data_IF_019342712266
#
_entry.id   IF_019342712266
#
_cell.length_a   1.000
_cell.length_b   1.000
_cell.length_c   1.000
_cell.angle_alpha   90.00
_cell.angle_beta   90.00
_cell.angle_gamma   90.00
#
_symmetry.space_group_name_H-M   'P 1'
#
loop_
_entity.id
_entity.type
_entity.pdbx_description
1 polymer ?
#
# COMPACT_ATOMS: atom_id res chain seq x y z
N UNK A 1 -4.60 -16.42 -1.80
CA UNK A 1 -5.20 -17.93 -0.93
C UNK A 1 -4.13 -18.39 -0.21
N UNK A 2 -4.60 -17.82 0.86
CA UNK A 2 -3.36 -18.75 2.07
C UNK A 2 -4.07 -20.02 2.95
N UNK A 3 -3.35 -21.23 2.60
CA UNK A 3 -4.03 -22.66 3.68
C UNK A 3 -2.82 -22.64 4.70
N UNK A 4 -3.47 -23.09 5.82
CA UNK A 4 -3.10 -23.29 7.05
C UNK A 4 -3.64 -24.53 7.52
N UNK A 5 -2.83 -25.43 8.38
CA UNK A 5 -3.53 -25.73 9.60
C UNK A 5 -3.50 -25.54 10.83
N UNK A 6 -4.22 -26.11 11.64
CA UNK A 6 -4.67 -25.37 13.02
C UNK A 6 -3.16 -25.09 13.70
N UNK A 7 -2.37 -25.99 13.70
CA UNK A 7 -0.99 -25.74 14.39
C UNK A 7 -0.04 -24.75 13.71
N UNK A 8 -0.08 -24.60 12.22
CA UNK A 8 0.49 -23.84 11.65
C UNK A 8 0.17 -22.51 12.00
N UNK A 9 -1.12 -22.23 11.73
CA UNK A 9 -1.83 -21.11 11.77
C UNK A 9 -1.25 -20.42 13.40
N UNK A 10 -0.70 -21.37 14.29
CA UNK A 10 -0.15 -20.50 16.21
C UNK A 10 1.50 -20.13 15.36
N UNK A 11 1.57 -20.31 14.46
CA UNK A 11 3.18 -20.22 14.15
C UNK A 11 3.42 -18.36 13.91
N UNK A 12 4.75 -17.92 14.41
CA UNK A 12 5.00 -16.76 13.76
C UNK A 12 5.03 -16.63 12.43
N UNK A 13 5.94 -17.90 11.40
CA UNK A 13 5.76 -17.82 9.92
C UNK A 13 5.04 -17.67 9.67
N UNK A 14 3.47 -18.00 10.07
CA UNK A 14 2.27 -18.53 9.84
C UNK A 14 1.66 -16.94 9.65
N UNK A 15 1.71 -16.12 10.59
CA UNK A 15 2.08 -14.93 10.98
C UNK A 15 1.88 -13.93 9.96
N UNK A 16 3.53 -14.25 10.10
CA UNK A 16 4.45 -13.02 8.96
C UNK A 16 3.80 -13.17 7.44
N UNK A 17 3.36 -15.00 6.80
CA UNK A 17 2.38 -14.81 5.93
C UNK A 17 1.15 -14.24 5.50
N UNK A 18 0.58 -14.43 6.46
CA UNK A 18 -0.58 -13.22 6.70
C UNK A 18 -0.84 -11.90 6.64
N UNK A 19 0.23 -11.79 7.27
CA UNK A 19 0.60 -10.14 7.03
C UNK A 19 0.93 -9.76 5.38
N UNK A 20 1.86 -10.33 5.33
CA UNK A 20 2.28 -10.52 3.73
C UNK A 20 0.87 -10.65 2.73
N UNK A 21 0.26 -11.49 2.91
CA UNK A 21 -1.37 -11.63 2.19
C UNK A 21 -2.27 -10.34 2.49
N UNK A 22 -2.04 -9.63 3.44
CA UNK A 22 -3.27 -8.89 3.86
C UNK A 22 -2.48 -7.28 2.76
N UNK A 23 -1.44 -7.21 2.53
CA UNK A 23 -0.74 -6.18 1.60
C UNK A 23 -0.90 -6.53 -0.24
N UNK A 24 -1.10 -7.76 -0.30
CA UNK A 24 -1.36 -8.20 -1.57
C UNK A 24 -2.43 -7.64 -2.07
N UNK A 25 -2.78 -6.74 -2.96
CA UNK A 25 -3.82 -6.50 -3.69
C UNK A 25 -4.72 -5.55 -2.98
N UNK A 26 -3.98 -4.90 -1.84
CA UNK A 26 -4.47 -3.34 -1.30
C UNK A 26 -5.36 -4.62 -0.22
N UNK A 27 -5.41 -5.88 0.17
CA UNK A 27 -6.06 -6.54 1.09
C UNK A 27 -7.07 -7.34 0.40
N UNK A 28 -7.51 -7.13 -1.23
CA UNK A 28 -8.63 -7.36 -1.88
C UNK A 28 -8.37 -8.57 -2.53
N UNK A 29 -9.66 -9.16 -2.43
CA UNK A 29 -9.66 -10.77 -3.31
C UNK A 29 -7.96 -11.83 -2.09
N UNK A 30 -8.12 -11.78 -1.28
CA UNK A 30 -7.15 -12.58 -0.02
C UNK A 30 -7.77 -13.35 0.92
N UNK A 31 -7.82 -14.18 1.27
CA UNK A 31 -8.54 -15.28 1.73
C UNK A 31 -7.66 -16.24 3.01
N UNK A 32 -8.00 -16.61 3.72
CA UNK A 32 -7.13 -17.52 4.58
C UNK A 32 -8.43 -18.97 4.54
N UNK A 33 -7.44 -20.16 4.36
CA UNK A 33 -8.55 -21.21 4.36
C UNK A 33 -7.87 -22.37 5.51
N UNK A 34 -8.79 -22.43 6.71
CA UNK A 34 -7.85 -22.73 7.88
C UNK A 34 -8.72 -24.66 7.69
N UNK A 35 -7.21 -25.17 7.55
CA UNK A 35 -8.02 -26.87 8.17
C UNK A 35 -8.12 -26.75 9.86
N UNK A 36 -9.36 -27.33 9.79
CA UNK A 36 -9.87 -27.40 11.43
C UNK A 36 -9.56 -28.56 11.36
N UNK A 37 -8.86 -29.19 12.52
CA UNK A 37 -8.76 -30.38 13.68
C UNK A 37 -10.36 -30.98 13.55
N UNK A 38 -10.65 -32.52 13.48
CA UNK A 38 -12.24 -33.19 13.62
C UNK A 38 -12.63 -33.15 15.11
N UNK A 39 -12.37 -33.22 16.22
CA UNK A 39 -12.92 -33.12 17.17
C UNK A 39 -13.86 -32.01 17.39
N UNK A 40 -14.08 -30.99 16.53
CA UNK A 40 -15.36 -30.11 16.40
C UNK A 40 -14.75 -28.97 17.10
N UNK A 41 -13.22 -28.55 17.31
CA UNK A 41 -13.04 -27.83 18.52
C UNK A 41 -12.67 -26.49 17.27
N UNK A 42 -13.01 -25.03 17.58
CA UNK A 42 -13.04 -24.17 16.84
C UNK A 42 -12.14 -22.96 17.54
N UNK A 43 -11.43 -23.66 18.42
CA UNK A 43 -10.64 -22.87 19.40
C UNK A 43 -9.13 -22.13 18.13
N UNK A 44 -8.62 -22.85 17.14
CA UNK A 44 -8.01 -22.39 16.13
C UNK A 44 -8.28 -21.87 15.71
N UNK A 45 -9.78 -21.36 14.79
CA UNK A 45 -10.49 -20.44 14.34
C UNK A 45 -10.43 -18.82 15.01
N UNK A 46 -10.95 -19.09 16.24
CA UNK A 46 -11.54 -18.26 17.23
C UNK A 46 -9.52 -17.64 17.52
N UNK A 47 -8.90 -18.38 18.05
CA UNK A 47 -7.38 -17.84 17.73
C UNK A 47 -6.53 -17.40 16.68
N UNK A 48 -7.18 -17.78 15.73
CA UNK A 48 -6.62 -16.65 14.49
C UNK A 48 -7.10 -15.43 13.89
N UNK A 49 -9.11 -15.34 14.38
CA UNK A 49 -9.56 -14.26 14.32
C UNK A 49 -9.11 -12.87 15.63
N UNK A 50 -9.09 -13.93 16.42
CA UNK A 50 -8.33 -12.67 17.76
C UNK A 50 -6.72 -12.57 16.80
N UNK A 51 -6.15 -13.40 16.60
CA UNK A 51 -4.82 -12.86 16.09
C UNK A 51 -4.81 -11.74 15.03
N UNK A 52 -5.83 -11.85 13.91
CA UNK A 52 -5.37 -10.85 13.00
C UNK A 52 -6.45 -9.67 13.35
N UNK A 53 -7.50 -9.51 14.21
CA UNK A 53 -8.08 -8.14 14.53
C UNK A 53 -6.70 -7.64 15.56
N UNK A 54 -5.98 -8.06 16.17
CA UNK A 54 -4.94 -7.70 17.65
C UNK A 54 -3.95 -7.20 16.67
N UNK A 55 -3.80 -7.36 15.83
CA UNK A 55 -2.57 -6.87 14.79
C UNK A 55 -2.85 -6.18 13.56
N UNK A 56 -3.82 -5.48 13.40
CA UNK A 56 -4.62 -4.68 12.67
C UNK A 56 -4.14 -5.10 11.27
N UNK A 57 -4.23 -6.15 11.33
CA UNK A 57 -4.17 -6.81 9.77
C UNK A 57 -5.90 -6.73 9.02
N UNK A 58 -5.91 -6.23 8.28
CA UNK A 58 -7.10 -6.01 7.39
C UNK A 58 -8.06 -7.34 7.48
N UNK A 59 -9.62 -6.99 7.50
CA UNK A 59 -10.69 -7.80 7.50
C UNK A 59 -10.45 -9.52 6.44
N UNK A 60 -9.36 -9.90 6.53
CA UNK A 60 -8.76 -11.26 5.55
C UNK A 60 -10.30 -11.96 6.04
N UNK A 61 -10.97 -12.70 5.17
CA UNK A 61 -11.98 -13.42 5.44
C UNK A 61 -11.08 -14.99 5.95
N UNK A 62 -11.73 -15.86 6.90
CA UNK A 62 -11.08 -17.02 7.80
C UNK A 62 -12.35 -17.92 6.87
N UNK A 63 -11.72 -19.20 5.66
CA UNK A 63 -12.86 -20.09 5.57
C UNK A 63 -12.20 -21.42 6.02
N UNK A 64 -13.24 -22.09 7.48
CA UNK A 64 -12.48 -23.54 7.53
C UNK A 64 -13.46 -24.19 7.10
N UNK A 65 -11.94 -24.99 7.13
CA UNK A 65 -12.00 -26.70 6.21
C UNK A 65 -12.16 -27.73 7.55
N UNK A 66 -13.63 -29.10 7.76
CA UNK A 66 -12.63 -29.93 8.06
C UNK A 66 -11.71 -30.62 7.55
N UNK A 67 -11.75 -30.92 6.33
CA UNK A 67 -10.67 -31.94 5.43
C UNK A 67 -10.41 -30.96 4.27
N UNK A 68 -8.85 -31.83 4.24
CA UNK A 68 -8.86 -31.55 2.69
C UNK A 68 -9.72 -31.61 1.66
N UNK A 69 -10.17 -32.84 1.60
CA UNK A 69 -11.86 -33.15 0.49
C UNK A 69 -12.42 -32.20 0.37
N UNK A 70 -12.93 -30.80 1.06
CA UNK A 70 -13.65 -29.42 1.02
C UNK A 70 -12.97 -28.58 0.59
N UNK A 71 -11.81 -28.44 0.31
CA UNK A 71 -11.03 -27.57 -0.22
C UNK A 71 -11.67 -27.40 -1.88
N UNK A 72 -11.67 -28.36 -2.65
CA UNK A 72 -12.28 -27.94 -4.18
C UNK A 72 -13.83 -27.62 -4.58
N UNK A 73 -14.40 -28.10 -3.57
CA UNK A 73 -15.98 -27.36 -3.74
C UNK A 73 -16.20 -26.05 -2.68
N UNK A 74 -15.30 -25.85 -1.43
CA UNK A 74 -15.37 -24.26 -1.18
C UNK A 74 -14.82 -23.30 -1.77
N UNK A 75 -14.09 -23.88 -2.39
CA UNK A 75 -13.01 -23.04 -3.33
C UNK A 75 -14.30 -23.45 -5.07
N UNK A 76 -14.63 -23.66 -5.60
CA UNK A 76 -16.01 -23.65 -6.54
C UNK A 76 -17.35 -22.72 -6.21
N UNK A 77 -17.26 -23.15 -4.63
CA UNK A 77 -18.58 -22.07 -4.62
C UNK A 77 -17.79 -20.57 -4.46
N UNK A 78 -16.81 -20.20 -3.49
CA UNK A 78 -16.57 -19.10 -3.59
C UNK A 78 -16.01 -18.59 -5.08
N UNK A 79 -15.42 -19.28 -5.84
CA UNK A 79 -15.76 -18.58 -7.27
C UNK A 79 -16.97 -18.21 -7.96
N UNK A 80 -18.17 -18.87 -7.31
CA UNK A 80 -19.12 -18.88 -8.32
C UNK A 80 -20.23 -17.49 -7.26
N UNK A 81 -19.81 -17.68 -6.15
CA UNK A 81 -20.14 -16.29 -5.53
C UNK A 81 -19.04 -15.44 -5.90
N UNK A 82 -18.35 -14.80 -5.96
CA UNK A 82 -17.59 -13.84 -6.92
C UNK A 82 -17.75 -13.29 -7.89
N UNK A 83 -18.19 -14.38 -8.93
CA UNK A 83 -18.92 -14.40 -10.69
C UNK A 83 -20.41 -13.81 -10.29
N UNK A 84 -21.16 -14.11 -9.04
CA UNK A 84 -22.30 -13.23 -9.04
C UNK A 84 -22.10 -12.34 -8.36
N UNK A 85 -21.43 -12.05 -7.58
CA UNK A 85 -21.37 -10.50 -6.21
C UNK A 85 -21.00 -9.45 -8.09
N UNK A 86 -19.75 -9.67 -8.48
CA UNK A 86 -19.56 -9.44 -9.87
C UNK A 86 -20.61 -8.39 -10.69
N UNK A 87 -21.41 -9.96 -10.88
CA UNK A 87 -22.46 -9.64 -11.82
C UNK A 87 -23.74 -8.74 -10.99
N UNK A 88 -24.26 -8.21 -9.82
CA UNK A 88 -24.81 -8.32 -9.00
C UNK A 88 -24.14 -6.43 -9.16
N UNK A 89 -23.12 -6.46 -8.45
CA UNK A 89 -22.49 -4.90 -7.96
C UNK A 89 -21.93 -4.07 -9.66
N UNK A 90 -21.95 -5.18 -10.66
CA UNK A 90 -22.47 -4.12 -12.50
C UNK A 90 -23.63 -4.02 -12.22
N UNK A 91 -24.76 -4.38 -11.48
CA UNK A 91 -26.02 -3.74 -11.09
C UNK A 91 -27.01 -2.77 -10.22
N UNK A 92 -26.17 -2.86 -9.26
CA UNK A 92 -26.39 -2.61 -7.83
C UNK A 92 -25.11 -1.29 -7.30
N UNK A 93 -24.56 -0.85 -8.21
CA UNK A 93 -23.42 0.39 -8.17
C UNK A 93 -24.14 1.50 -8.44
N UNK A 94 -24.98 2.36 -6.91
CA UNK A 94 -25.12 3.49 -7.43
C UNK A 94 -24.64 4.39 -8.18
N UNK A 95 -25.38 5.62 -9.19
CA UNK A 95 -24.08 6.23 -9.86
C UNK A 95 -22.84 6.75 -8.79
N UNK A 96 -24.04 7.22 -7.64
CA UNK A 96 -23.53 8.28 -6.34
C UNK A 96 -22.19 7.34 -5.93
N UNK A 97 -21.92 5.97 -5.77
CA UNK A 97 -21.02 5.53 -4.88
C UNK A 97 -19.52 5.17 -6.14
N UNK A 98 -20.11 4.84 -7.44
CA UNK A 98 -19.05 4.94 -8.42
C UNK A 98 -18.50 6.56 -8.17
N UNK A 99 -19.37 7.39 -8.45
CA UNK A 99 -18.76 9.07 -8.80
C UNK A 99 -17.96 9.13 -7.64
N UNK A 100 -18.31 8.86 -6.50
CA UNK A 100 -17.76 9.02 -4.95
C UNK A 100 -15.79 8.36 -5.12
N UNK A 101 -15.97 7.15 -5.80
CA UNK A 101 -14.53 6.33 -5.94
C UNK A 101 -14.06 7.25 -6.96
N UNK A 102 -14.74 7.17 -8.01
CA UNK A 102 -13.90 7.95 -9.14
C UNK A 102 -13.34 8.99 -8.89
N UNK A 103 -13.81 9.82 -7.97
CA UNK A 103 -13.23 11.04 -7.28
C UNK A 103 -11.97 11.11 -6.38
N UNK A 104 -12.12 9.80 -5.72
CA UNK A 104 -11.12 9.80 -4.54
C UNK A 104 -9.59 8.59 -5.34
N UNK A 105 -10.30 8.01 -6.86
CA UNK A 105 -9.27 7.54 -7.74
C UNK A 105 -8.43 8.36 -8.40
N UNK A 106 -9.29 9.96 -8.66
CA UNK A 106 -8.71 11.15 -9.18
C UNK A 106 -7.84 11.74 -8.56
N UNK A 107 -7.84 12.04 -6.99
CA UNK A 107 -7.13 12.73 -5.83
C UNK A 107 -5.98 12.14 -5.86
N UNK A 108 -5.98 10.46 -5.67
CA UNK A 108 -4.89 10.11 -5.15
C UNK A 108 -3.92 9.74 -6.47
N UNK A 109 -4.77 9.81 -8.07
CA UNK A 109 -3.50 9.51 -9.02
C UNK A 109 -2.89 11.17 -9.53
N UNK A 110 -3.64 11.95 -8.85
CA UNK A 110 -3.20 12.94 -8.94
C UNK A 110 -1.68 13.25 -8.40
N UNK A 111 -1.44 12.41 -7.82
CA UNK A 111 -0.46 12.42 -6.30
C UNK A 111 0.38 11.14 -6.97
N UNK A 112 0.32 9.99 -7.70
CA UNK A 112 0.93 9.14 -8.74
C UNK A 112 2.21 9.82 -9.69
N UNK A 113 2.64 10.69 -8.97
CA UNK A 113 3.99 11.07 -10.29
C UNK A 113 5.09 11.87 -9.22
N UNK A 114 6.22 11.97 -9.84
CA UNK A 114 7.42 12.38 -9.10
C UNK A 114 7.07 13.80 -9.19
N UNK A 115 7.38 14.44 -8.03
CA UNK A 115 7.32 16.21 -7.81
C UNK A 115 6.24 16.51 -7.74
N UNK A 116 5.63 17.91 -8.54
CA UNK A 116 4.42 18.43 -8.46
C UNK A 116 3.13 17.59 -8.72
N UNK A 117 1.99 17.76 -7.93
CA UNK A 117 0.80 17.00 -8.62
C UNK A 117 0.47 17.30 -10.22
N UNK A 118 -0.04 15.76 -10.34
CA UNK A 118 -0.51 16.50 -11.89
C UNK A 118 -1.76 17.04 -12.46
N UNK A 119 -1.95 17.45 -13.24
CA UNK A 119 -2.79 18.68 -13.43
C UNK A 119 -4.31 17.74 -13.78
N UNK A 120 -5.17 18.20 -13.96
CA UNK A 120 -6.87 17.45 -14.26
C UNK A 120 -6.66 16.94 -15.09
N UNK A 121 -6.18 17.57 -16.32
CA UNK A 121 -6.13 16.85 -17.52
C UNK A 121 -5.65 15.95 -17.70
N UNK A 122 -4.68 15.60 -17.15
CA UNK A 122 -3.09 13.99 -17.31
C UNK A 122 -3.54 13.81 -16.17
N UNK A 123 -4.36 13.85 -14.65
CA UNK A 123 -5.13 12.92 -14.33
C UNK A 123 -5.97 11.86 -14.77
N UNK A 124 -6.85 13.17 -15.96
CA UNK A 124 -8.18 12.09 -16.89
C UNK A 124 -7.71 11.02 -17.55
N UNK A 125 -6.41 11.43 -18.03
CA UNK A 125 -5.60 10.50 -18.96
C UNK A 125 -5.22 9.14 -18.12
N UNK A 126 -4.71 9.21 -17.34
CA UNK A 126 -4.29 8.24 -15.98
C UNK A 126 -5.08 7.16 -16.02
N UNK A 127 -6.70 8.21 -15.45
CA UNK A 127 -7.70 7.53 -15.18
C UNK A 127 -8.48 6.59 -16.52
N UNK A 128 -8.24 7.42 -17.31
CA UNK A 128 -8.41 6.61 -18.70
C UNK A 128 -7.72 5.23 -18.75
N UNK A 129 -6.61 5.31 -18.98
CA UNK A 129 -5.45 4.68 -19.49
C UNK A 129 -5.50 3.63 -18.40
N UNK A 130 -6.14 3.36 -17.46
CA UNK A 130 -5.91 2.48 -16.26
C UNK A 130 -7.30 2.10 -15.76
N UNK A 131 -8.25 0.84 -15.49
CA UNK A 131 -9.07 0.73 -14.41
C UNK A 131 -8.54 0.98 -13.15
N UNK A 132 -7.66 1.66 -12.13
CA UNK A 132 -7.11 1.50 -11.29
C UNK A 132 -5.66 1.67 -11.35
N UNK A 133 -4.82 1.88 -9.83
CA UNK A 133 -3.91 2.33 -10.08
C UNK A 133 -2.63 0.33 -9.96
N UNK A 134 -3.54 0.02 -9.29
CA UNK A 134 -2.89 -1.01 -9.97
C UNK A 134 -2.65 -1.67 -11.10
N UNK A 135 -3.35 -1.69 -12.18
CA UNK A 135 -3.43 -1.64 -13.12
C UNK A 135 -2.38 -0.83 -14.20
N UNK A 136 -2.22 0.46 -13.80
CA UNK A 136 -1.58 1.56 -13.63
C UNK A 136 0.15 1.32 -13.61
N UNK A 137 0.49 0.39 -12.20
CA UNK A 137 1.44 0.31 -11.81
C UNK A 137 1.95 -1.25 -13.09
N UNK A 138 1.31 -2.06 -13.46
CA UNK A 138 1.53 -3.24 -14.48
C UNK A 138 2.09 -2.68 -15.92
N UNK A 139 0.91 -1.57 -16.00
CA UNK A 139 1.81 -0.69 -17.05
C UNK A 139 3.23 -0.04 -17.74
N UNK A 140 3.85 0.55 -15.85
CA UNK A 140 4.60 1.20 -15.62
C UNK A 140 5.55 -0.08 -15.67
N UNK A 141 5.48 -1.66 -15.36
CA UNK A 141 6.75 -2.21 -15.74
C UNK A 141 6.63 -3.04 -16.82
N UNK A 142 5.78 -2.13 -17.73
CA UNK A 142 6.14 -3.29 -18.98
C UNK A 142 6.59 -2.14 -20.65
N UNK A 143 7.44 -2.13 -20.59
CA UNK A 143 8.00 -1.59 -21.94
C UNK A 143 7.03 -1.15 -22.58
N UNK A 144 6.68 -1.77 -23.21
CA UNK A 144 5.09 -1.22 -24.07
C UNK A 144 4.04 -0.24 -23.27
N UNK A 145 3.96 -0.63 -22.15
CA UNK A 145 3.01 0.38 -21.24
C UNK A 145 4.03 1.53 -20.97
N UNK A 146 5.10 1.58 -20.29
CA UNK A 146 5.85 3.05 -20.59
C UNK A 146 5.92 3.34 -21.83
N UNK A 147 5.89 3.06 -23.15
CA UNK A 147 6.02 3.76 -24.53
C UNK A 147 4.21 4.44 -24.50
N UNK A 148 3.55 4.04 -24.69
CA UNK A 148 2.20 3.96 -23.87
C UNK A 148 1.63 5.67 -23.18
N UNK A 149 2.14 4.76 -22.39
CA UNK A 149 2.02 6.59 -20.81
C UNK A 149 2.85 7.58 -21.46
N UNK A 150 4.17 7.53 -22.12
CA UNK A 150 4.56 8.53 -22.55
C UNK A 150 4.29 9.14 -23.57
N UNK A 151 3.48 8.52 -24.46
CA UNK A 151 2.69 8.83 -26.16
C UNK A 151 1.25 9.48 -25.44
N UNK A 152 1.13 9.51 -24.38
CA UNK A 152 -0.24 9.72 -24.45
C UNK A 152 -0.31 11.28 -23.11
N UNK A 153 0.41 11.29 -21.94
CA UNK A 153 0.94 12.26 -20.99
C UNK A 153 2.07 13.07 -21.40
N UNK A 154 2.65 12.20 -22.92
CA UNK A 154 4.33 13.24 -23.52
C UNK A 154 5.48 12.98 -22.60
N UNK A 155 6.30 12.84 -22.81
CA UNK A 155 8.01 12.58 -22.04
C UNK A 155 7.99 13.00 -20.61
N UNK A 156 7.70 14.51 -20.56
CA UNK A 156 7.92 15.16 -19.19
C UNK A 156 7.11 14.37 -18.39
N UNK A 157 5.60 14.46 -18.69
CA UNK A 157 4.96 13.74 -17.54
C UNK A 157 4.73 12.53 -17.42
N UNK A 158 4.92 11.79 -18.37
CA UNK A 158 4.78 10.13 -18.03
C UNK A 158 6.13 9.69 -17.97
N UNK A 159 7.36 10.21 -18.25
CA UNK A 159 8.26 10.05 -17.23
C UNK A 159 8.64 10.15 -15.89
N UNK A 160 8.16 11.14 -15.15
CA UNK A 160 7.59 11.36 -13.96
C UNK A 160 6.79 10.56 -13.27
N UNK A 161 5.79 9.88 -13.63
CA UNK A 161 4.69 8.99 -13.25
C UNK A 161 5.56 7.60 -13.36
N UNK A 162 6.07 7.03 -13.83
CA UNK A 162 7.17 6.07 -14.69
C UNK A 162 7.89 6.02 -13.23
N UNK A 163 8.97 7.06 -13.22
CA UNK A 163 9.74 7.15 -12.12
C UNK A 163 8.98 7.17 -10.70
N UNK A 164 8.04 8.01 -10.53
CA UNK A 164 7.25 7.45 -9.17
C UNK A 164 6.91 6.40 -8.63
N UNK A 165 6.71 5.26 -9.80
CA UNK A 165 6.39 3.74 -9.32
C UNK A 165 7.36 2.95 -9.46
N UNK A 166 8.63 3.30 -10.29
CA UNK A 166 9.62 2.52 -10.04
C UNK A 166 10.82 2.41 -9.31
N UNK A 167 10.82 3.79 -8.58
CA UNK A 167 11.74 4.74 -7.60
C UNK A 167 11.17 4.89 -6.35
N UNK A 168 9.70 4.79 -6.16
CA UNK A 168 8.97 5.86 -5.21
C UNK A 168 8.86 6.95 -4.85
N UNK A 169 8.14 7.56 -3.84
CA UNK A 169 8.60 8.86 -3.45
C UNK A 169 9.88 9.01 -2.70
N UNK A 170 10.52 9.46 -3.77
CA UNK A 170 12.36 10.28 -3.47
C UNK A 170 11.69 11.37 -2.54
N UNK A 171 11.52 11.43 -1.58
CA UNK A 171 11.58 12.28 -0.46
C UNK A 171 12.97 13.03 -0.47
N UNK A 172 13.17 14.19 -1.80
CA UNK A 172 14.20 15.40 -1.53
C UNK A 172 14.34 15.71 -0.19
N UNK A 173 15.90 14.88 0.23
CA UNK A 173 16.65 15.48 1.73
C UNK A 173 17.39 16.20 0.64
N UNK A 174 16.64 17.17 0.15
CA UNK A 174 17.96 18.50 0.29
C UNK A 174 17.28 19.20 0.72
N UNK A 175 17.84 19.50 2.54
CA UNK A 175 18.02 20.36 3.28
C UNK A 175 18.39 21.53 3.19
N UNK A 176 18.25 22.55 2.43
CA UNK A 176 18.62 23.98 2.19
C UNK A 176 19.45 24.10 3.55
N UNK A 177 20.73 23.62 3.65
CA UNK A 177 21.58 24.56 4.48
C UNK A 177 21.76 25.70 4.19
N UNK A 178 21.38 27.05 4.20
CA UNK A 178 21.32 28.30 4.80
C UNK A 178 20.31 28.87 5.31
N UNK A 179 21.04 29.23 6.52
CA UNK A 179 20.48 30.33 6.78
C UNK A 179 19.38 31.08 7.91
N UNK A 180 19.66 29.90 9.31
CA UNK A 180 19.49 30.61 10.24
C UNK A 180 20.21 31.02 11.18
N UNK A 181 20.66 32.38 11.18
CA UNK A 181 21.67 32.50 12.79
C UNK A 181 20.79 32.40 13.90
N UNK A 182 21.64 31.47 15.14
CA UNK A 182 21.12 31.43 16.10
C UNK A 182 21.95 32.00 16.99
N UNK A 183 22.16 33.28 17.31
CA UNK A 183 23.43 33.61 18.17
C UNK A 183 22.95 32.58 19.59
N UNK A 184 23.87 32.30 20.27
CA UNK A 184 23.57 31.34 21.73
C UNK A 184 25.45 32.08 21.94
N UNK A 185 25.68 33.15 22.74
CA UNK A 185 25.60 33.58 23.80
C UNK A 185 26.77 32.05 24.89
N UNK A 186 27.80 32.65 25.17
CA UNK A 186 28.52 32.09 25.99
C UNK A 186 29.45 32.70 25.71
N UNK A 187 29.38 33.93 26.76
CA UNK A 187 30.94 34.43 27.16
C UNK A 187 30.77 34.18 29.32
N UNK A 188 31.80 33.39 29.83
CA UNK A 188 31.94 33.13 30.83
C UNK A 188 32.88 33.66 30.84
N UNK A 189 33.55 34.56 31.75
CA UNK A 189 34.27 35.25 32.52
C UNK A 189 35.68 34.84 32.52
N UNK A 190 36.31 36.31 32.02
CA UNK A 190 37.37 36.74 33.18
C UNK A 190 38.73 35.91 33.53
N UNK A 191 39.80 36.14 33.06
CA UNK A 191 41.32 36.00 33.94
C UNK A 191 42.21 36.70 33.15
N UNK A 192 42.72 38.25 33.29
CA UNK A 192 43.86 38.74 33.31
C UNK A 192 45.62 38.00 32.01
N UNK A 193 45.30 38.79 31.20
CA UNK A 193 46.97 38.98 30.46
C UNK A 193 47.57 40.31 30.76
N UNK A 194 48.60 40.60 31.80
CA UNK A 194 49.31 41.73 32.05
C UNK A 194 50.01 41.77 30.63
N UNK A 195 50.10 43.21 30.07
CA UNK A 195 51.13 43.40 29.43
C UNK A 195 51.97 44.46 29.56
N UNK A 196 53.43 43.93 30.65
CA UNK A 196 54.29 45.00 30.93
C UNK A 196 55.11 45.57 29.59
N UNK A 197 55.97 46.48 29.87
CA UNK A 197 56.57 47.33 28.58
C UNK A 197 55.93 48.27 27.73
N UNK A 198 56.21 49.60 27.55
CA UNK A 198 57.77 49.98 28.18
C UNK A 198 57.47 51.61 28.10
N UNK A 199 57.59 52.43 29.22
CA UNK A 199 58.71 53.94 28.91
C UNK A 199 58.98 55.28 29.96
N UNK A 200 60.30 55.34 29.96
CA UNK A 200 61.41 55.85 30.63
C UNK A 200 60.98 56.68 31.87
#
# INVERSE_FOLDING_TARGET
VLLLSSEESKTATAKARIERLSMLDGGRNVAVILLMPNDGCVDALVNLQMSIMTHGMSSIPIIPISSASELASRLDALRHQFANAAANLSRTGSRADEAAGMEQLRDLASHCVHGQALSREHVDVVTDLSAGLGSLAQLVFSADGQRRIRDLLGDAQGGRVIAFFTHGHESSRRLDVWGIGVAALNDGAVQSVGRGSISR
#
